data_IF_975944872762
#
_entry.id   IF_975944872762
#
_cell.length_a   1.000
_cell.length_b   1.000
_cell.length_c   1.000
_cell.angle_alpha   90.00
_cell.angle_beta   90.00
_cell.angle_gamma   90.00
#
_symmetry.space_group_name_H-M   'P 1'
#
loop_
_entity.id
_entity.type
_entity.pdbx_description
1 polymer ?
#
# COMPACT_ATOMS: atom_id res chain seq x y z
N UNK A 1 -13.87 1.77 43.27
CA UNK A 1 -13.54 1.18 42.36
C UNK A 1 -13.69 1.89 41.14
N UNK A 2 -12.73 1.61 40.49
CA UNK A 2 -12.76 2.29 39.08
C UNK A 2 -11.00 1.30 38.39
N UNK A 3 -11.46 0.00 37.78
CA UNK A 3 -10.29 -0.21 36.72
C UNK A 3 -10.09 1.05 35.81
N UNK A 4 -9.20 0.91 35.63
CA UNK A 4 -8.86 2.11 34.95
C UNK A 4 -9.16 1.63 32.87
N UNK A 5 -9.84 1.61 32.30
CA UNK A 5 -10.11 1.07 30.35
C UNK A 5 -9.01 1.23 29.42
N UNK A 6 -7.98 2.26 30.47
CA UNK A 6 -6.53 2.34 29.77
C UNK A 6 -5.36 1.83 28.76
N UNK A 7 -5.56 0.85 29.63
CA UNK A 7 -4.21 -0.05 29.05
C UNK A 7 -4.81 -1.22 28.10
N UNK A 8 -6.33 -1.69 28.28
CA UNK A 8 -6.73 -2.48 27.26
C UNK A 8 -7.05 -2.26 26.06
N UNK A 9 -7.77 -1.04 25.63
CA UNK A 9 -8.07 -0.49 24.48
C UNK A 9 -7.04 0.03 23.66
N UNK A 10 -5.88 0.16 24.44
CA UNK A 10 -4.83 0.70 23.72
C UNK A 10 -4.10 -0.38 23.26
N UNK A 11 -4.19 -1.93 23.47
CA UNK A 11 -3.36 -2.99 23.18
C UNK A 11 -4.27 -3.40 22.06
N UNK A 12 -5.66 -3.59 22.03
CA UNK A 12 -6.72 -3.64 21.22
C UNK A 12 -6.20 -2.82 19.94
N UNK A 13 -6.26 -1.51 19.99
CA UNK A 13 -5.97 -0.80 18.69
C UNK A 13 -5.04 -0.52 18.50
N UNK A 14 -3.43 -1.17 18.80
CA UNK A 14 -2.44 -1.53 18.18
C UNK A 14 -2.22 -2.72 17.45
N UNK A 15 -2.76 -3.85 18.46
CA UNK A 15 -3.35 -4.84 17.51
C UNK A 15 -3.94 -4.89 16.13
N UNK A 16 -5.20 -4.42 16.07
CA UNK A 16 -6.11 -4.08 15.08
C UNK A 16 -5.34 -3.50 13.68
N UNK A 17 -4.42 -2.17 14.20
CA UNK A 17 -3.40 -1.42 13.19
C UNK A 17 -2.73 -2.38 12.93
N UNK A 18 -2.26 -3.27 13.23
CA UNK A 18 -0.97 -3.91 12.79
C UNK A 18 -1.78 -5.09 12.06
N UNK A 19 -2.59 -5.99 11.86
CA UNK A 19 -3.69 -6.32 11.51
C UNK A 19 -3.77 -5.98 9.93
N UNK A 20 -4.26 -4.67 9.61
CA UNK A 20 -4.63 -3.87 8.96
C UNK A 20 -3.73 -3.42 8.24
N UNK A 21 -2.50 -3.02 8.76
CA UNK A 21 -1.06 -2.96 8.16
C UNK A 21 -0.64 -4.13 7.39
N UNK A 22 -0.62 -5.45 7.64
CA UNK A 22 -0.35 -6.88 7.40
C UNK A 22 -0.98 -6.75 6.30
N UNK A 23 -2.57 -6.92 6.11
CA UNK A 23 -3.18 -7.19 5.17
C UNK A 23 -3.15 -6.26 3.85
N UNK A 24 -3.11 -4.95 3.92
CA UNK A 24 -2.64 -4.08 2.65
C UNK A 24 -1.30 -4.21 2.71
N UNK A 25 0.10 -4.38 3.64
CA UNK A 25 1.30 -4.98 2.87
C UNK A 25 1.06 -6.34 1.87
N UNK A 26 0.70 -7.41 2.42
CA UNK A 26 1.21 -8.57 1.45
C UNK A 26 -0.19 -8.56 0.41
N UNK A 27 -1.30 -7.91 0.30
CA UNK A 27 -2.00 -7.36 -1.02
C UNK A 27 -1.33 -6.37 -1.83
N UNK A 28 -1.33 -5.89 -1.79
CA UNK A 28 -0.15 -4.59 -2.02
C UNK A 28 0.75 -5.33 -2.89
N UNK A 29 2.12 -6.05 -2.24
CA UNK A 29 2.59 -6.84 -2.85
C UNK A 29 1.73 -7.56 -3.67
N UNK A 30 0.77 -8.60 -3.73
CA UNK A 30 0.29 -9.43 -4.06
C UNK A 30 -0.23 -8.54 -5.94
N UNK A 31 -0.31 -7.65 -5.88
CA UNK A 31 -1.00 -7.15 -6.38
C UNK A 31 -0.07 -6.41 -7.90
N UNK A 32 1.48 -5.79 -7.12
CA UNK A 32 2.11 -6.00 -7.87
C UNK A 32 3.20 -6.74 -8.63
N UNK A 33 3.19 -7.97 -7.98
CA UNK A 33 3.85 -9.73 -8.82
C UNK A 33 3.28 -9.72 -9.57
N UNK A 34 1.41 -9.62 -9.44
CA UNK A 34 0.88 -9.71 -10.68
C UNK A 34 0.97 -8.46 -12.01
N UNK A 35 1.15 -7.64 -11.56
CA UNK A 35 1.40 -6.58 -12.40
C UNK A 35 2.66 -6.72 -12.82
N UNK A 36 3.88 -6.83 -12.40
CA UNK A 36 5.29 -7.42 -13.03
C UNK A 36 5.21 -8.68 -13.66
N UNK A 37 4.40 -9.67 -13.16
CA UNK A 37 3.66 -10.84 -14.39
C UNK A 37 3.06 -10.62 -15.88
N UNK A 38 1.77 -9.82 -15.71
CA UNK A 38 1.38 -8.64 -16.42
C UNK A 38 2.15 -8.24 -17.55
N UNK A 39 3.08 -7.53 -17.35
CA UNK A 39 4.47 -6.90 -18.12
C UNK A 39 5.08 -7.24 -18.70
N UNK A 40 5.48 -9.07 -18.22
CA UNK A 40 6.48 -9.72 -18.81
C UNK A 40 5.31 -10.76 -20.08
N UNK A 41 4.10 -10.64 -19.90
CA UNK A 41 3.35 -11.18 -21.30
C UNK A 41 3.00 -9.80 -22.33
N UNK A 42 3.24 -8.69 -22.04
CA UNK A 42 2.33 -8.15 -22.69
C UNK A 42 1.05 -7.26 -22.42
N UNK A 43 0.84 -7.45 -21.28
CA UNK A 43 -1.14 -6.78 -21.03
C UNK A 43 -1.14 -5.88 -20.70
N UNK A 44 -1.15 -4.40 -21.77
CA UNK A 44 -1.40 -3.62 -21.95
C UNK A 44 -3.16 -3.50 -21.74
N UNK A 45 -3.54 -2.34 -20.97
CA UNK A 45 -3.21 -1.62 -19.91
C UNK A 45 -2.98 -2.19 -18.87
N UNK A 46 -3.68 -3.37 -18.19
CA UNK A 46 -3.75 -4.05 -17.23
C UNK A 46 -2.79 -4.18 -16.13
N UNK A 47 -1.19 -4.36 -16.62
CA UNK A 47 -0.31 -4.00 -15.85
C UNK A 47 -0.09 -2.63 -14.92
N UNK A 48 -0.29 -2.04 -15.99
CA UNK A 48 0.03 -0.42 -15.66
C UNK A 48 -1.49 -0.08 -14.41
N UNK A 49 -2.31 -0.88 -14.10
CA UNK A 49 -3.73 -0.49 -13.18
C UNK A 49 -3.41 -1.47 -12.16
N UNK A 50 -2.51 -2.62 -12.08
CA UNK A 50 -2.32 -3.19 -11.30
C UNK A 50 -0.96 -2.76 -10.38
N UNK A 51 -0.33 -2.30 -11.54
CA UNK A 51 0.95 -1.10 -10.36
C UNK A 51 0.62 -0.44 -9.95
N UNK A 52 -0.63 0.19 -10.42
CA UNK A 52 -1.13 1.60 -9.63
C UNK A 52 -1.62 0.93 -8.27
N UNK A 53 -2.59 0.48 -8.31
CA UNK A 53 -2.90 -0.57 -7.07
C UNK A 53 -1.96 -0.81 -5.98
N UNK A 54 -0.88 -1.81 -6.71
CA UNK A 54 0.31 -1.74 -5.96
C UNK A 54 1.00 -0.86 -4.90
N UNK A 55 1.04 0.31 -5.90
CA UNK A 55 1.73 1.45 -5.66
C UNK A 55 0.67 2.47 -4.28
N UNK A 56 -0.36 2.58 -4.61
CA UNK A 56 -1.27 2.82 -3.43
C UNK A 56 -1.32 2.45 -2.75
N UNK A 57 -1.44 0.77 -2.16
CA UNK A 57 -1.59 -0.10 -1.20
C UNK A 57 0.02 0.34 -0.56
N UNK A 58 1.06 0.21 -1.25
CA UNK A 58 2.19 0.36 -0.43
C UNK A 58 2.60 2.34 -0.01
N UNK A 59 1.63 3.24 -0.79
CA UNK A 59 1.83 4.36 0.04
C UNK A 59 0.99 4.51 1.19
N UNK A 60 -0.31 3.49 1.27
CA UNK A 60 -0.80 3.26 2.48
C UNK A 60 -0.21 2.91 3.51
N UNK A 61 0.85 1.76 3.40
CA UNK A 61 1.44 1.26 4.41
C UNK A 61 2.57 2.10 5.39
N UNK A 62 3.75 3.16 3.66
CA UNK A 62 4.09 4.09 4.36
C UNK A 62 3.31 5.11 5.13
N UNK A 63 2.56 5.49 5.01
CA UNK A 63 1.35 6.41 5.77
C UNK A 63 0.97 5.71 7.25
N UNK A 64 0.45 4.52 7.14
CA UNK A 64 0.26 3.67 8.44
C UNK A 64 1.66 3.45 9.48
N UNK A 65 3.06 3.71 8.54
CA UNK A 65 4.47 3.69 9.33
C UNK A 65 4.95 4.83 9.65
N UNK A 66 4.59 5.52 9.08
CA UNK A 66 4.95 6.71 9.28
C UNK A 66 6.39 7.20 8.46
N UNK A 67 6.25 6.15 7.83
CA UNK A 67 7.81 6.30 6.83
C UNK A 67 7.87 7.01 5.83
N UNK A 68 8.86 8.34 5.98
CA UNK A 68 8.58 9.31 4.67
C UNK A 68 9.02 8.69 3.98
N UNK A 69 10.46 7.42 3.67
CA UNK A 69 10.72 7.34 3.13
C UNK A 69 10.21 6.12 1.68
N UNK A 70 9.42 5.33 2.51
CA UNK A 70 8.55 4.82 1.86
C UNK A 70 7.27 5.44 1.02
N UNK A 71 6.79 6.50 1.87
CA UNK A 71 5.50 7.37 0.69
C UNK A 71 6.08 8.07 0.14
N UNK A 72 7.40 8.65 0.16
CA UNK A 72 7.99 9.41 -0.97
C UNK A 72 8.21 8.70 -2.45
N UNK A 73 9.01 7.16 -2.12
CA UNK A 73 8.96 6.61 -3.02
C UNK A 73 7.98 6.24 -3.86
N UNK A 74 7.01 5.97 -3.06
CA UNK A 74 5.56 5.40 -3.95
C UNK A 74 4.66 6.46 -4.12
N UNK A 75 4.90 7.72 -3.31
CA UNK A 75 3.86 8.61 -4.27
C UNK A 75 4.88 9.33 -5.23
N UNK A 76 6.18 9.13 -5.68
CA UNK A 76 6.74 9.93 -6.99
C UNK A 76 6.73 8.23 -7.70
N UNK A 77 6.41 7.22 -7.96
CA UNK A 77 5.91 6.42 -8.16
C UNK A 77 4.39 6.57 -9.12
N UNK A 78 3.46 7.04 -8.16
CA UNK A 78 2.33 7.02 -8.55
C UNK A 78 1.82 8.40 -9.04
N UNK A 79 2.79 9.37 -9.12
CA UNK A 79 2.85 10.67 -9.93
C UNK A 79 3.64 10.49 -11.56
N UNK A 80 4.81 9.73 -11.64
CA UNK A 80 4.86 9.57 -12.84
C UNK A 80 4.33 8.78 -13.61
N UNK A 81 3.24 6.92 -12.68
CA UNK A 81 2.94 6.63 -13.48
C UNK A 81 1.42 7.35 -14.33
N UNK A 82 0.89 7.92 -13.87
CA UNK A 82 -0.04 8.68 -13.87
C UNK A 82 0.17 9.52 -15.21
N UNK A 83 1.41 10.37 -14.83
CA UNK A 83 1.80 11.39 -16.41
C UNK A 83 2.36 10.51 -17.06
N UNK A 84 2.64 9.51 -17.31
CA UNK A 84 2.86 7.97 -18.51
C UNK A 84 1.54 7.85 -19.09
N UNK A 85 0.40 7.66 -18.44
CA UNK A 85 -0.81 7.01 -18.70
C UNK A 85 -1.40 8.06 -19.73
N UNK A 86 -1.29 9.43 -19.04
CA UNK A 86 -1.96 10.75 -19.73
C UNK A 86 -1.25 11.16 -21.03
N UNK A 87 -0.21 10.53 -21.08
CA UNK A 87 0.67 10.68 -22.54
C UNK A 87 0.94 10.21 -23.58
N UNK A 88 0.00 9.09 -23.54
CA UNK A 88 -0.20 7.80 -23.97
C UNK A 88 -0.89 8.13 -24.48
#
# INVERSE_FOLDING_TARGET
MGGSPVRSDAILQSGSREHVVFAIKWGASAIQIIGYTATGFGWTPWNLYLFLAGVLGWFAVGALWNDKALMLVHLVALIAMIAGMTNS
#
